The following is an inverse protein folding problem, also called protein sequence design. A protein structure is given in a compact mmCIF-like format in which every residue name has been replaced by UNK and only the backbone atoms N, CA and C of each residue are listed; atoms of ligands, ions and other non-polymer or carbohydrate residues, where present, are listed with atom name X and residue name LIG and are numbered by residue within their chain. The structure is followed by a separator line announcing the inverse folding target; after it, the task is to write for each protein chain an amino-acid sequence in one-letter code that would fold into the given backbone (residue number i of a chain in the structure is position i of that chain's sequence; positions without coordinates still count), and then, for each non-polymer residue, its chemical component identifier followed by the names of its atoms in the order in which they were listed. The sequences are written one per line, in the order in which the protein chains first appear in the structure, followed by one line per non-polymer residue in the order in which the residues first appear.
data_IF_454628087589
#
_entry.id   IF_454628087589
#
_cell.length_a   1.000
_cell.length_b   1.000
_cell.length_c   1.000
_cell.angle_alpha   90.00
_cell.angle_beta   90.00
_cell.angle_gamma   90.00
#
_symmetry.space_group_name_H-M   'P 1'
#
loop_
_entity.id
_entity.type
_entity.pdbx_description
1 polymer ?
#
# COMPACT_ATOMS: atom_id res chain seq x y z
N UNK A 1 1.02 -17.48 -11.96
CA UNK A 1 0.42 -16.48 -13.25
C UNK A 1 1.23 -16.77 -14.95
N UNK A 2 2.96 -17.10 -15.06
CA UNK A 2 3.43 -17.14 -16.24
C UNK A 2 2.91 -18.66 -16.50
N UNK A 3 2.96 -20.00 -15.80
CA UNK A 3 2.27 -20.98 -16.18
C UNK A 3 1.12 -21.08 -16.22
N UNK A 4 0.13 -20.60 -15.73
CA UNK A 4 -0.84 -20.58 -16.05
C UNK A 4 -1.35 -19.82 -17.34
N UNK A 5 -0.62 -18.94 -18.01
CA UNK A 5 -0.95 -18.50 -19.12
C UNK A 5 -0.25 -19.34 -20.24
N UNK A 6 0.32 -20.31 -19.89
CA UNK A 6 0.88 -21.22 -20.72
C UNK A 6 -0.26 -22.31 -20.96
N UNK A 7 -1.31 -22.10 -19.36
CA UNK A 7 -2.26 -23.42 -20.08
C UNK A 7 -3.70 -23.16 -20.82
N UNK A 8 -4.27 -24.50 -20.88
CA UNK A 8 -5.69 -24.27 -21.55
C UNK A 8 -6.61 -23.40 -20.24
N UNK A 9 -6.27 -23.28 -19.53
CA UNK A 9 -7.61 -22.29 -18.38
C UNK A 9 -8.77 -22.48 -18.92
N UNK A 10 -8.71 -23.74 -18.07
CA UNK A 10 -10.21 -24.54 -17.81
C UNK A 10 -11.38 -23.99 -16.97
N UNK A 11 -12.36 -23.52 -17.22
CA UNK A 11 -13.23 -23.01 -15.97
C UNK A 11 -14.63 -24.11 -16.31
N UNK A 12 -14.86 -25.00 -14.85
CA UNK A 12 -16.04 -25.28 -14.59
C UNK A 12 -17.32 -24.93 -15.04
N UNK A 13 -18.27 -25.32 -15.95
CA UNK A 13 -19.01 -25.06 -16.46
C UNK A 13 -20.58 -26.13 -16.01
N UNK A 14 -21.41 -25.32 -15.50
CA UNK A 14 -22.85 -26.21 -15.11
C UNK A 14 -23.34 -26.39 -16.09
N UNK A 15 -23.99 -27.76 -16.69
CA UNK A 15 -25.08 -27.82 -17.81
C UNK A 15 -26.56 -27.39 -17.09
N UNK A 16 -26.62 -26.96 -16.47
CA UNK A 16 -27.82 -26.03 -15.45
C UNK A 16 -27.08 -24.62 -14.80
N UNK A 17 -26.95 -23.58 -15.60
CA UNK A 17 -27.05 -21.88 -14.97
C UNK A 17 -27.52 -22.00 -13.65
N UNK A 18 -28.82 -22.39 -13.25
CA UNK A 18 -29.61 -22.16 -11.94
C UNK A 18 -29.13 -23.15 -10.92
N UNK A 19 -28.36 -24.16 -11.34
CA UNK A 19 -28.22 -25.31 -10.65
C UNK A 19 -28.47 -25.27 -8.86
N UNK A 20 -28.44 -23.89 -8.43
CA UNK A 20 -27.71 -23.84 -6.64
C UNK A 20 -29.55 -23.74 -6.25
N UNK A 21 -30.25 -23.45 -7.45
CA UNK A 21 -31.94 -23.40 -6.65
C UNK A 21 -32.52 -24.15 -6.27
N UNK A 22 -31.94 -25.36 -7.52
CA UNK A 22 -32.28 -27.02 -7.45
C UNK A 22 -31.75 -27.83 -6.55
N UNK A 23 -30.53 -27.52 -5.35
CA UNK A 23 -30.23 -28.39 -4.51
C UNK A 23 -31.55 -27.94 -3.43
N UNK A 24 -31.38 -28.77 -2.50
CA UNK A 24 -32.63 -29.01 -1.47
C UNK A 24 -31.93 -29.18 -0.28
N UNK A 25 -32.19 -28.55 1.18
CA UNK A 25 -31.40 -29.59 2.04
C UNK A 25 -32.50 -29.46 3.19
N UNK A 26 -31.95 -29.78 3.82
CA UNK A 26 -33.01 -30.48 5.11
C UNK A 26 -32.67 -29.76 6.44
N UNK A 27 -33.22 -29.97 7.50
CA UNK A 27 -33.69 -28.67 8.56
C UNK A 27 -31.81 -28.55 9.26
N UNK A 28 -31.31 -29.70 9.33
CA UNK A 28 -29.75 -29.25 9.73
C UNK A 28 -28.58 -29.23 8.39
N UNK A 29 -29.52 -28.70 7.14
CA UNK A 29 -28.11 -27.88 6.32
C UNK A 29 -27.52 -29.22 5.08
N UNK A 30 -27.82 -30.53 5.62
CA UNK A 30 -27.45 -31.12 4.84
C UNK A 30 -28.75 -31.94 3.55
N UNK A 31 -27.82 -31.78 2.42
CA UNK A 31 -28.21 -31.94 1.03
C UNK A 31 -29.00 -33.40 0.89
N UNK A 32 -30.46 -32.60 0.69
CA UNK A 32 -31.96 -33.83 0.69
C UNK A 32 -32.23 -34.51 -0.90
N UNK A 33 -31.27 -33.62 -1.66
CA UNK A 33 -31.70 -34.37 -3.52
C UNK A 33 -31.46 -35.94 -3.56
N UNK A 34 -32.25 -36.35 -4.24
CA UNK A 34 -32.04 -38.08 -4.44
C UNK A 34 -31.05 -38.02 -5.40
N UNK A 35 -30.53 -37.31 -6.24
CA UNK A 35 -29.74 -37.31 -7.16
C UNK A 35 -28.83 -36.02 -7.08
N UNK A 36 -28.16 -35.53 -6.37
CA UNK A 36 -27.44 -34.32 -6.43
C UNK A 36 -26.44 -34.41 -7.57
N UNK A 37 -25.72 -35.19 -7.62
CA UNK A 37 -24.74 -35.22 -9.13
C UNK A 37 -25.50 -34.81 -10.73
N UNK A 38 -26.70 -35.02 -10.33
CA UNK A 38 -27.08 -34.77 -11.83
C UNK A 38 -27.31 -32.99 -12.13
N UNK A 39 -27.79 -32.76 -10.35
CA UNK A 39 -27.53 -31.17 -10.67
C UNK A 39 -26.73 -30.17 -10.74
N UNK A 40 -25.44 -30.96 -10.33
CA UNK A 40 -24.02 -30.09 -10.22
C UNK A 40 -23.27 -30.70 -11.20
N UNK A 41 -23.98 -31.31 -12.16
CA UNK A 41 -23.59 -31.72 -13.56
C UNK A 41 -22.87 -30.67 -14.48
N UNK A 42 -21.83 -30.77 -15.13
CA UNK A 42 -21.14 -29.99 -15.62
C UNK A 42 -19.71 -30.44 -16.60
N UNK A 43 -19.16 -29.75 -17.43
CA UNK A 43 -17.79 -29.68 -17.95
C UNK A 43 -16.70 -28.87 -17.64
N UNK A 44 -15.47 -29.17 -17.58
CA UNK A 44 -14.55 -28.44 -18.19
C UNK A 44 -14.19 -27.77 -19.25
N UNK A 45 -14.59 -26.75 -19.46
CA UNK A 45 -14.26 -25.77 -20.56
C UNK A 45 -12.86 -24.58 -20.79
N UNK A 46 -12.25 -24.99 -21.82
CA UNK A 46 -10.67 -24.38 -22.06
C UNK A 46 -11.23 -23.13 -22.62
N UNK A 47 -10.57 -22.03 -21.85
CA UNK A 47 -10.90 -20.65 -22.27
C UNK A 47 -9.89 -20.11 -23.73
N UNK A 48 -8.30 -21.24 -23.38
CA UNK A 48 -7.63 -20.98 -24.04
C UNK A 48 -7.38 -21.94 -24.85
N UNK A 49 -8.28 -22.73 -25.72
CA UNK A 49 -7.94 -24.04 -26.22
C UNK A 49 -6.52 -24.18 -26.92
N UNK A 50 -5.89 -23.19 -27.46
CA UNK A 50 -4.79 -22.91 -28.33
C UNK A 50 -3.76 -23.35 -27.08
N UNK A 51 -3.40 -23.32 -26.53
CA UNK A 51 -2.51 -23.76 -25.13
C UNK A 51 -2.62 -24.85 -24.68
N UNK A 52 -2.07 -26.02 -26.16
CA UNK A 52 -3.04 -27.90 -25.78
C UNK A 52 -1.49 -28.46 -24.61
N UNK A 53 -0.30 -27.75 -24.86
CA UNK A 53 0.77 -28.36 -23.88
C UNK A 53 0.52 -28.65 -22.29
N UNK A 54 -0.41 -27.50 -21.50
CA UNK A 54 -0.86 -27.66 -20.21
C UNK A 54 -2.30 -27.36 -19.80
N UNK A 55 -2.47 -27.89 -18.81
CA UNK A 55 -3.97 -28.01 -18.61
C UNK A 55 -4.30 -27.47 -17.49
N UNK A 56 -4.62 -25.81 -17.37
CA UNK A 56 -5.00 -25.49 -16.25
C UNK A 56 -6.68 -25.60 -16.05
N UNK A 57 -6.70 -25.39 -14.48
CA UNK A 57 -8.36 -25.73 -13.90
C UNK A 57 -8.34 -24.73 -12.69
N UNK A 58 -9.41 -23.90 -13.21
CA UNK A 58 -9.65 -22.57 -12.14
C UNK A 58 -10.85 -22.76 -11.16
N UNK A 59 -10.77 -23.35 -9.77
CA UNK A 59 -11.19 -23.41 -8.88
C UNK A 59 -12.14 -22.53 -7.95
N UNK A 60 -12.85 -21.59 -7.96
CA UNK A 60 -13.17 -20.47 -6.95
C UNK A 60 -13.72 -21.12 -6.25
N UNK A 61 -14.65 -20.68 -5.37
CA UNK A 61 -15.19 -21.14 -4.09
C UNK A 61 -16.68 -21.29 -4.82
N UNK A 62 -16.95 -20.33 -5.72
CA UNK A 62 -18.15 -20.08 -6.23
C UNK A 62 -18.92 -21.44 -6.85
N UNK A 63 -17.88 -22.23 -7.25
CA UNK A 63 -18.35 -23.70 -8.05
C UNK A 63 -18.52 -24.56 -7.20
N UNK A 64 -18.37 -24.62 -5.44
CA UNK A 64 -18.65 -25.94 -4.70
C UNK A 64 -19.94 -25.54 -4.00
N UNK A 65 -20.50 -26.44 -4.25
CA UNK A 65 -22.17 -26.48 -4.18
C UNK A 65 -22.86 -26.63 -2.53
N UNK A 66 -21.37 -26.32 -1.67
CA UNK A 66 -21.32 -26.34 -0.14
C UNK A 66 -21.23 -25.23 0.70
N UNK A 67 -20.70 -24.06 -0.47
CA UNK A 67 -20.08 -22.60 0.17
C UNK A 67 -21.50 -21.84 -0.05
N UNK A 68 -21.74 -21.42 1.02
CA UNK A 68 -22.98 -20.37 0.94
C UNK A 68 -22.56 -19.08 0.07
N UNK A 69 -23.50 -18.79 -0.82
CA UNK A 69 -23.02 -17.59 -1.93
C UNK A 69 -23.43 -15.96 -0.47
N UNK A 70 -24.34 -16.42 -0.22
CA UNK A 70 -24.80 -14.94 1.16
C UNK A 70 -24.90 -15.70 2.45
N UNK A 71 -25.21 -14.11 3.45
CA UNK A 71 -25.09 -14.78 4.76
C UNK A 71 -26.01 -15.35 5.15
N UNK A 72 -27.55 -14.90 4.61
CA UNK A 72 -28.59 -15.43 5.06
C UNK A 72 -28.41 -16.79 4.68
N UNK A 73 -28.17 -17.34 3.38
CA UNK A 73 -28.53 -18.82 2.44
C UNK A 73 -27.26 -19.24 4.21
N UNK A 74 -25.95 -18.70 4.57
CA UNK A 74 -25.06 -19.45 5.36
C UNK A 74 -25.91 -19.86 6.53
N UNK A 75 -26.81 -19.02 7.33
CA UNK A 75 -27.64 -19.19 8.96
C UNK A 75 -28.68 -20.24 8.29
N UNK A 76 -29.85 -19.79 6.86
CA UNK A 76 -30.97 -20.22 7.14
C UNK A 76 -30.62 -21.29 6.26
N UNK A 77 -30.18 -21.79 5.11
CA UNK A 77 -30.36 -22.85 4.15
C UNK A 77 -29.00 -23.87 4.76
N UNK A 78 -27.68 -23.32 5.30
CA UNK A 78 -26.75 -24.16 5.25
C UNK A 78 -26.62 -24.76 6.56
N UNK A 79 -27.08 -23.86 7.52
CA UNK A 79 -27.11 -24.05 9.15
C UNK A 79 -25.42 -23.75 9.45
N UNK A 80 -24.75 -22.85 8.69
CA UNK A 80 -23.69 -22.99 9.30
C UNK A 80 -23.27 -21.39 9.94
N UNK A 81 -21.98 -20.91 9.92
CA UNK A 81 -21.66 -19.60 10.79
C UNK A 81 -21.92 -18.42 9.38
N UNK A 82 -22.48 -16.85 9.24
CA UNK A 82 -22.24 -16.33 8.49
C UNK A 82 -20.86 -16.18 7.97
N UNK A 83 -19.60 -16.14 8.54
CA UNK A 83 -18.40 -16.12 8.15
C UNK A 83 -18.07 -16.63 6.84
N UNK A 84 -18.78 -18.06 6.73
CA UNK A 84 -18.35 -19.39 5.37
C UNK A 84 -19.04 -18.70 4.61
N UNK A 85 -19.92 -17.95 4.14
CA UNK A 85 -20.40 -17.10 3.01
C UNK A 85 -19.76 -16.25 2.23
N UNK A 86 -19.64 -16.18 1.06
CA UNK A 86 -19.20 -15.98 0.32
C UNK A 86 -19.28 -14.15 0.14
N UNK A 87 -20.40 -13.60 0.05
CA UNK A 87 -20.64 -12.15 0.78
C UNK A 87 -19.85 -11.78 1.97
N UNK A 88 -19.89 -12.46 3.19
CA UNK A 88 -19.31 -12.30 4.49
C UNK A 88 -17.74 -11.86 4.01
N UNK A 89 -17.13 -12.74 3.44
CA UNK A 89 -15.60 -12.54 2.93
C UNK A 89 -15.62 -11.17 2.21
N UNK A 90 -16.29 -10.93 0.94
CA UNK A 90 -16.10 -9.95 0.55
C UNK A 90 -16.40 -8.32 1.24
N UNK A 91 -16.97 -8.67 2.16
CA UNK A 91 -17.84 -7.54 2.90
C UNK A 91 -16.42 -7.37 4.03
N UNK A 92 -15.95 -7.62 4.45
CA UNK A 92 -15.06 -8.16 6.15
C UNK A 92 -13.67 -8.15 5.76
N UNK A 93 -13.21 -8.87 4.46
CA UNK A 93 -11.87 -9.53 4.18
C UNK A 93 -11.03 -8.07 3.22
N UNK A 94 -9.77 -7.81 2.88
CA UNK A 94 -9.52 -7.28 1.96
C UNK A 94 -9.64 -8.04 0.65
N UNK A 95 -9.71 -7.19 -0.36
CA UNK A 95 -10.18 -7.24 -1.43
C UNK A 95 -8.71 -8.65 -2.06
N UNK A 96 -8.03 -8.18 -1.62
CA UNK A 96 -6.36 -9.55 -2.01
C UNK A 96 -6.50 -10.07 -1.89
N UNK A 97 -7.62 -10.66 -0.64
CA UNK A 97 -7.45 -12.40 0.09
C UNK A 97 -8.87 -12.56 -0.87
N UNK A 98 -9.85 -12.17 -0.58
CA UNK A 98 -10.96 -12.52 -1.33
C UNK A 98 -10.71 -12.53 -2.78
N UNK A 99 -10.14 -11.85 -3.21
CA UNK A 99 -9.62 -12.69 -4.96
C UNK A 99 -8.86 -13.40 -4.96
N UNK A 100 -7.74 -13.69 -3.97
CA UNK A 100 -6.88 -15.08 -3.78
C UNK A 100 -8.00 -16.51 -3.84
N UNK A 101 -8.42 -16.30 -2.03
CA UNK A 101 -8.80 -17.35 -1.36
C UNK A 101 -9.92 -17.86 -2.10
N UNK A 102 -11.13 -16.55 -2.54
CA UNK A 102 -12.46 -17.12 -2.74
C UNK A 102 -12.72 -17.29 -4.44
N UNK A 103 -12.06 -16.34 -5.20
CA UNK A 103 -12.22 -16.75 -6.73
C UNK A 103 -11.26 -17.39 -6.89
N UNK A 104 -10.61 -17.67 -5.99
CA UNK A 104 -8.97 -18.59 -7.14
C UNK A 104 -8.41 -17.74 -8.09
N UNK A 105 -8.13 -16.39 -8.12
CA UNK A 105 -7.53 -15.25 -9.48
C UNK A 105 -6.41 -15.30 -8.44
N UNK A 106 -5.18 -15.32 -9.52
CA UNK A 106 -4.16 -14.76 -9.43
C UNK A 106 -4.15 -13.11 -8.55
N UNK A 107 -3.98 -12.77 -7.17
CA UNK A 107 -4.23 -11.36 -7.09
C UNK A 107 -2.69 -11.17 -6.66
N UNK A 108 -1.98 -10.43 -7.13
CA UNK A 108 -0.95 -10.13 -7.50
C UNK A 108 0.11 -11.15 -7.53
N UNK A 109 1.48 -11.06 -7.45
CA UNK A 109 2.24 -12.06 -6.87
C UNK A 109 2.15 -12.17 -5.69
N UNK A 110 2.07 -13.23 -4.69
CA UNK A 110 1.53 -13.30 -2.99
C UNK A 110 3.22 -12.57 -2.73
N UNK A 111 4.32 -12.04 -3.13
CA UNK A 111 5.37 -11.57 -3.22
C UNK A 111 5.82 -10.54 -3.77
N UNK A 112 4.84 -9.83 -4.54
CA UNK A 112 5.08 -8.41 -5.29
C UNK A 112 3.49 -7.90 -5.63
N UNK A 113 3.02 -7.02 -4.86
CA UNK A 113 1.95 -6.93 -4.69
C UNK A 113 1.52 -5.63 -5.38
N UNK A 114 2.45 -4.45 -6.17
CA UNK A 114 2.35 -3.73 -6.69
C UNK A 114 2.54 -4.09 -7.87
N UNK A 115 2.04 -3.89 -8.91
CA UNK A 115 2.60 -4.60 -10.35
C UNK A 115 2.56 -3.43 -11.23
N UNK A 116 3.04 -3.81 -12.49
CA UNK A 116 3.43 -1.84 -13.32
C UNK A 116 2.26 -1.51 -13.63
N UNK A 117 1.11 -2.21 -14.02
CA UNK A 117 -0.22 -1.82 -14.38
C UNK A 117 -0.97 -1.06 -13.47
N UNK A 118 -0.52 -1.29 -12.02
CA UNK A 118 -1.19 -0.47 -11.00
C UNK A 118 -0.62 0.96 -10.97
N UNK A 119 0.75 1.00 -11.47
CA UNK A 119 1.71 2.18 -11.32
C UNK A 119 1.17 3.20 -12.32
N UNK A 120 1.16 2.57 -13.63
CA UNK A 120 1.10 3.12 -14.84
C UNK A 120 -0.85 3.59 -14.98
N UNK A 121 -1.54 2.77 -13.80
CA UNK A 121 -2.87 3.33 -13.79
C UNK A 121 -2.76 4.92 -13.11
N UNK A 122 -1.55 5.53 -12.21
CA UNK A 122 -1.14 6.38 -11.70
C UNK A 122 -0.84 7.86 -12.46
N UNK A 123 -0.06 7.38 -14.25
CA UNK A 123 0.19 8.11 -14.62
C UNK A 123 -0.88 9.28 -15.28
N UNK A 124 -0.02 10.28 -15.25
CA UNK A 124 -0.92 11.80 -16.31
C UNK A 124 0.18 12.28 -16.89
N UNK A 125 0.55 11.90 -18.23
CA UNK A 125 1.24 12.15 -19.26
C UNK A 125 0.41 14.02 -20.00
N UNK A 126 -0.11 14.46 -19.23
CA UNK A 126 -0.75 16.13 -19.11
C UNK A 126 0.22 16.74 -18.39
N UNK A 127 0.90 16.27 -17.15
CA UNK A 127 1.31 16.89 -16.15
C UNK A 127 2.73 16.35 -15.53
N UNK A 128 3.19 17.63 -15.25
CA UNK A 128 4.98 17.80 -15.43
C UNK A 128 5.09 17.30 -13.51
N UNK A 129 6.44 17.37 -12.99
CA UNK A 129 6.67 17.58 -12.16
C UNK A 129 6.58 19.70 -11.91
N UNK A 130 6.35 19.63 -10.63
CA UNK A 130 6.29 21.16 -10.48
C UNK A 130 6.94 22.27 -9.98
N UNK A 131 7.60 23.39 -10.69
CA UNK A 131 8.26 24.19 -9.83
C UNK A 131 8.04 24.97 -8.57
N UNK A 132 9.07 25.33 -7.68
CA UNK A 132 8.31 26.45 -6.32
C UNK A 132 7.24 27.26 -6.83
N UNK A 133 7.57 28.17 -7.81
CA UNK A 133 6.86 29.14 -8.33
C UNK A 133 5.19 28.68 -8.79
N UNK A 134 4.97 27.51 -9.77
CA UNK A 134 3.58 26.90 -9.70
C UNK A 134 3.12 26.77 -8.87
N UNK A 135 3.83 26.13 -7.58
CA UNK A 135 2.89 25.53 -6.44
C UNK A 135 2.61 26.92 -5.94
N UNK A 136 3.35 27.95 -5.73
CA UNK A 136 2.91 29.14 -4.93
C UNK A 136 2.07 29.70 -5.47
N UNK A 137 1.59 29.52 -6.56
CA UNK A 137 0.64 30.08 -7.82
C UNK A 137 -0.97 29.08 -7.70
N UNK A 138 -0.81 27.44 -6.73
CA UNK A 138 -1.77 27.03 -6.92
C UNK A 138 -2.38 27.30 -5.48
N UNK A 139 -1.45 27.38 -4.94
CA UNK A 139 -1.37 27.12 -3.20
C UNK A 139 -2.17 29.31 -3.03
N UNK A 140 -2.05 30.16 -3.81
CA UNK A 140 -2.56 31.54 -4.12
C UNK A 140 -3.85 30.99 -4.51
N UNK A 141 -4.24 30.09 -5.87
CA UNK A 141 -5.77 30.08 -5.87
C UNK A 141 -6.46 29.12 -5.76
N UNK A 142 -5.73 27.93 -4.78
CA UNK A 142 -6.68 27.43 -4.24
C UNK A 142 -7.00 27.35 -2.83
N UNK A 143 -5.96 28.14 -2.02
CA UNK A 143 -5.70 28.37 -0.55
C UNK A 143 -6.04 27.04 0.63
N UNK A 144 -6.47 26.62 1.21
CA UNK A 144 -7.11 25.32 1.82
C UNK A 144 -7.62 24.50 1.33
N UNK A 145 -8.05 24.20 -0.26
CA UNK A 145 -8.11 23.60 -1.05
C UNK A 145 -7.19 22.15 -1.34
N UNK A 146 -6.21 22.67 -1.08
CA UNK A 146 -4.99 22.04 -1.49
C UNK A 146 -3.60 22.03 0.30
N UNK A 147 -3.46 20.94 0.28
CA UNK A 147 -2.30 20.77 1.43
C UNK A 147 -1.47 20.26 0.53
N UNK A 148 -0.13 20.79 1.00
CA UNK A 148 1.55 20.29 0.41
C UNK A 148 2.15 20.11 1.20
N UNK A 149 2.38 18.07 1.50
CA UNK A 149 3.29 17.68 2.37
C UNK A 149 4.28 17.46 2.16
N UNK A 150 5.76 17.36 2.53
CA UNK A 150 7.31 16.90 2.34
C UNK A 150 7.72 16.02 3.08
N UNK A 151 7.55 14.48 2.37
CA UNK A 151 7.97 13.41 2.73
C UNK A 151 9.54 12.94 2.65
N UNK A 152 10.72 13.08 3.48
CA UNK A 152 11.83 12.69 3.89
C UNK A 152 11.91 11.44 4.34
N UNK A 153 13.14 10.12 3.61
CA UNK A 153 13.59 9.29 3.84
C UNK A 153 15.03 9.73 3.88
N UNK A 154 15.70 9.45 5.10
CA UNK A 154 17.15 10.20 5.26
C UNK A 154 17.99 8.97 4.77
N UNK A 155 17.94 7.61 4.10
CA UNK A 155 18.58 6.52 3.98
C UNK A 155 19.41 5.95 4.83
N UNK A 156 20.07 4.74 4.98
CA UNK A 156 21.14 4.05 5.49
C UNK A 156 22.32 3.93 5.42
N UNK A 157 22.90 4.54 5.06
CA UNK A 157 24.76 4.86 5.10
C UNK A 157 25.42 3.66 3.91
N UNK A 158 26.47 4.11 3.58
CA UNK A 158 27.04 4.33 2.21
C UNK A 158 26.86 2.88 0.97
N UNK A 159 26.82 3.38 -0.02
CA UNK A 159 26.54 2.88 -1.41
C UNK A 159 25.35 2.21 -2.13
N UNK A 160 24.21 2.04 -1.40
CA UNK A 160 23.09 2.07 -2.15
C UNK A 160 21.98 2.47 -1.46
N UNK A 161 22.03 3.50 0.01
CA UNK A 161 20.86 4.04 -0.07
C UNK A 161 21.11 5.43 0.00
N UNK A 162 20.27 6.68 -1.09
CA UNK A 162 20.07 7.84 -0.81
C UNK A 162 18.89 8.39 0.30
N UNK A 163 19.50 10.07 0.58
CA UNK A 163 18.53 10.69 1.10
C UNK A 163 17.45 11.11 -0.15
N UNK A 164 15.94 10.72 -0.19
CA UNK A 164 15.31 11.42 -0.84
C UNK A 164 14.19 11.99 -0.02
N UNK A 165 13.37 13.19 -0.76
CA UNK A 165 12.71 13.80 -0.23
C UNK A 165 11.61 14.29 -1.61
N UNK A 166 9.97 13.57 -1.08
CA UNK A 166 8.78 14.26 -2.60
C UNK A 166 8.27 15.05 -1.51
N UNK A 167 7.84 16.08 -2.33
CA UNK A 167 6.25 16.77 -2.57
C UNK A 167 5.40 16.60 -3.11
N UNK A 168 3.88 16.05 -1.91
CA UNK A 168 2.88 16.12 -3.28
C UNK A 168 1.85 17.08 -2.90
N UNK A 169 1.10 17.07 -3.43
CA UNK A 169 -0.11 18.01 -3.49
C UNK A 169 -1.50 17.02 -3.41
N UNK A 170 -1.77 17.39 -1.77
CA UNK A 170 -3.12 16.80 -1.65
C UNK A 170 -4.40 17.62 -2.11
N UNK A 171 -5.24 17.32 -3.34
CA UNK A 171 -6.33 18.01 -3.59
C UNK A 171 -7.50 17.28 -2.98
N UNK A 172 -7.79 18.21 -1.83
CA UNK A 172 -9.08 17.75 -0.84
C UNK A 172 -10.20 17.54 -1.29
N UNK A 173 -10.64 18.16 -2.30
CA UNK A 173 -12.13 18.03 -3.46
C UNK A 173 -12.10 16.92 -3.67
N UNK A 174 -11.32 16.77 -4.54
CA UNK A 174 -10.71 15.67 -5.51
C UNK A 174 -10.59 13.97 -4.86
N UNK A 175 -9.97 14.52 -3.69
CA UNK A 175 -9.32 13.69 -2.99
C UNK A 175 -8.47 12.59 -3.51
N UNK A 176 -7.54 13.62 -4.21
CA UNK A 176 -5.94 13.34 -4.87
C UNK A 176 -5.03 13.59 -4.18
N UNK A 177 -4.04 12.81 -4.71
CA UNK A 177 -2.92 13.11 -4.55
C UNK A 177 -1.77 12.96 -5.75
N UNK A 178 -0.79 14.07 -5.69
CA UNK A 178 -0.30 14.39 -6.60
C UNK A 178 1.04 14.64 -6.49
N UNK A 179 2.14 13.93 -6.98
CA UNK A 179 3.82 14.02 -7.00
C UNK A 179 4.29 15.48 -7.48
N UNK A 180 4.69 16.03 -6.67
CA UNK A 180 4.78 17.83 -7.31
C UNK A 180 6.66 17.97 -7.57
N UNK A 181 6.79 17.46 -6.89
CA UNK A 181 8.47 17.21 -6.98
C UNK A 181 9.37 15.71 -5.92
N UNK A 182 10.04 15.29 -6.85
CA UNK A 182 11.07 14.30 -6.11
C UNK A 182 12.58 14.66 -6.29
N UNK A 183 13.01 14.72 -5.04
CA UNK A 183 14.85 15.01 -4.92
C UNK A 183 15.33 13.95 -4.26
N UNK A 184 16.48 13.73 -4.66
CA UNK A 184 17.22 12.21 -4.75
C UNK A 184 18.60 13.21 -4.33
N UNK A 185 19.41 12.99 -3.54
CA UNK A 185 20.50 13.88 -2.68
C UNK A 185 21.68 13.17 -3.09
N UNK A 186 22.78 13.45 -3.24
CA UNK A 186 24.09 12.41 -2.96
C UNK A 186 24.69 12.71 -1.40
N UNK A 187 25.47 11.71 -0.92
CA UNK A 187 25.97 11.59 0.19
C UNK A 187 26.51 13.08 -0.19
N UNK A 188 26.21 13.73 1.38
CA UNK A 188 26.44 15.00 1.81
C UNK A 188 26.78 15.15 3.64
N UNK A 189 26.91 16.28 3.89
CA UNK A 189 27.12 16.19 5.55
C UNK A 189 25.19 16.25 5.96
N UNK A 190 25.30 15.71 6.60
CA UNK A 190 23.84 15.89 7.75
C UNK A 190 22.88 17.24 7.62
N UNK A 191 24.00 18.25 8.55
CA UNK A 191 22.95 19.48 8.79
C UNK A 191 22.80 20.16 7.22
N UNK A 192 23.84 19.74 6.12
CA UNK A 192 23.53 20.50 4.87
C UNK A 192 22.68 19.53 4.00
N UNK A 193 21.70 18.19 4.58
CA UNK A 193 21.43 18.10 3.77
C UNK A 193 19.67 18.38 4.28
N UNK A 194 19.73 18.47 5.88
CA UNK A 194 18.55 19.46 6.99
C UNK A 194 18.20 20.47 6.21
N UNK A 195 19.09 21.43 6.50
CA UNK A 195 19.09 22.98 5.25
C UNK A 195 18.49 22.84 4.39
N UNK A 196 18.72 22.10 3.15
CA UNK A 196 18.58 22.39 2.06
C UNK A 196 16.74 21.28 2.21
N UNK A 197 16.13 21.11 2.24
CA UNK A 197 14.69 20.37 3.16
C UNK A 197 14.44 21.19 3.85
N UNK A 198 14.85 22.55 4.20
CA UNK A 198 14.56 23.50 5.13
C UNK A 198 14.09 24.20 4.25
N UNK A 199 14.64 24.64 3.30
CA UNK A 199 14.75 25.85 2.14
C UNK A 199 13.43 24.95 0.93
N UNK A 200 13.81 23.75 0.37
CA UNK A 200 12.46 23.21 -0.01
C UNK A 200 11.05 22.94 0.42
N UNK A 201 10.87 22.68 2.05
CA UNK A 201 10.07 23.29 2.52
C UNK A 201 9.17 24.86 2.17
N UNK A 202 10.15 25.88 1.96
CA UNK A 202 9.98 27.12 2.36
C UNK A 202 9.22 27.35 0.70
N UNK A 203 10.27 26.78 0.20
CA UNK A 203 10.35 27.10 -1.49
C UNK A 203 8.92 26.74 -1.97
N UNK A 204 8.36 25.23 -1.66
CA UNK A 204 7.52 24.82 -1.99
C UNK A 204 6.06 24.86 -0.99
N UNK A 205 6.33 25.89 -0.26
CA UNK A 205 4.89 26.74 0.39
C UNK A 205 4.55 25.09 1.55
N UNK A 206 5.18 23.99 1.77
CA UNK A 206 4.26 23.13 2.27
C UNK A 206 3.89 23.48 4.00
N UNK A 207 3.04 22.75 3.69
CA UNK A 207 2.49 23.28 5.03
C UNK A 207 2.56 21.64 6.37
N UNK A 208 3.32 20.95 5.97
CA UNK A 208 3.23 19.99 7.03
C UNK A 208 4.61 18.72 6.48
N UNK A 209 5.85 18.49 7.37
CA UNK A 209 6.82 18.06 6.94
C UNK A 209 6.76 16.12 7.58
N UNK A 210 6.91 15.15 7.30
CA UNK A 210 7.39 13.98 7.79
C UNK A 210 8.73 13.14 7.35
N UNK A 211 9.34 13.57 8.22
CA UNK A 211 10.86 12.42 8.17
C UNK A 211 11.84 11.71 8.96
N UNK A 212 12.07 10.82 8.68
CA UNK A 212 12.35 9.49 9.37
C UNK A 212 13.39 10.24 10.20
N UNK A 213 13.20 9.52 11.46
CA UNK A 213 14.25 9.31 12.66
C UNK A 213 15.25 8.64 12.78
N UNK A 214 14.92 7.21 11.72
CA UNK A 214 16.07 6.03 12.13
C UNK A 214 17.63 6.44 11.71
N UNK A 215 18.09 7.87 10.49
CA UNK A 215 19.47 7.81 10.70
C UNK A 215 19.06 9.47 10.55
N UNK A 216 17.43 9.78 10.84
CA UNK A 216 17.19 11.42 10.70
C UNK A 216 17.13 12.48 12.18
N UNK A 217 17.50 11.78 13.22
CA UNK A 217 17.34 12.12 14.73
C UNK A 217 17.62 13.79 14.48
N UNK A 218 19.15 14.09 14.25
CA UNK A 218 19.89 15.17 14.36
C UNK A 218 19.40 16.03 13.78
N UNK A 219 19.17 15.45 12.02
CA UNK A 219 18.15 16.10 10.35
C UNK A 219 17.34 17.06 11.23
N UNK A 220 16.33 16.20 11.51
CA UNK A 220 14.66 16.62 11.90
C UNK A 220 14.83 17.10 12.99
N UNK A 221 16.11 17.53 14.14
CA UNK A 221 16.14 18.51 15.10
C UNK A 221 16.69 19.32 14.81
N UNK A 222 17.38 19.66 13.84
CA UNK A 222 17.62 20.87 13.06
C UNK A 222 16.55 21.66 12.14
N UNK A 223 15.72 20.54 11.51
CA UNK A 223 14.88 21.14 10.73
C UNK A 223 13.43 21.76 12.20
N UNK A 224 13.72 21.01 12.85
CA UNK A 224 12.67 22.06 14.06
C UNK A 224 13.27 22.92 14.77
N UNK A 225 14.36 23.02 15.14
CA UNK A 225 14.81 23.82 16.24
C UNK A 225 15.71 25.37 15.24
N UNK A 226 16.57 24.87 13.90
CA UNK A 226 17.25 25.77 13.58
C UNK A 226 18.57 24.94 13.80
N UNK A 227 19.79 25.94 13.20
CA UNK A 227 21.36 25.38 13.47
C UNK A 227 22.09 25.87 12.32
N UNK A 228 23.10 25.45 11.97
CA UNK A 228 24.21 25.91 11.48
C UNK A 228 24.86 24.92 10.23
N UNK A 229 24.65 25.01 9.40
CA UNK A 229 25.24 24.16 8.33
C UNK A 229 27.43 23.85 8.07
N UNK A 230 27.55 22.53 7.54
CA UNK A 230 28.80 22.68 7.80
C UNK A 230 29.75 23.23 7.65
N UNK A 231 29.22 24.37 6.90
CA UNK A 231 29.64 25.84 6.81
C UNK A 231 29.37 27.02 7.49
N UNK A 232 28.90 26.85 8.23
CA UNK A 232 28.79 27.44 9.54
C UNK A 232 27.89 28.72 8.96
N UNK A 233 26.94 28.05 7.95
CA UNK A 233 25.58 29.41 7.77
C UNK A 233 24.77 28.93 8.67
N UNK A 234 24.20 29.66 9.14
CA UNK A 234 22.63 29.80 9.90
C UNK A 234 21.21 29.24 9.20
N UNK A 235 20.91 28.27 9.48
CA UNK A 235 19.26 27.89 9.03
C UNK A 235 18.57 27.85 10.47
N UNK A 236 17.48 28.85 9.55
CA UNK A 236 16.34 29.08 10.85
C UNK A 236 15.48 27.90 11.05
N UNK A 237 14.87 27.48 12.21
CA UNK A 237 14.00 26.45 12.30
C UNK A 237 12.09 26.40 11.56
N UNK A 238 12.34 25.72 11.47
CA UNK A 238 10.40 25.18 10.89
C UNK A 238 9.52 25.43 12.11
N UNK A 239 9.65 24.96 13.18
CA UNK A 239 9.18 24.44 14.41
C UNK A 239 8.60 23.17 14.26
N UNK A 240 8.64 22.99 15.20
CA UNK A 240 7.67 20.87 15.79
C UNK A 240 6.02 21.23 14.93
N UNK A 241 5.82 22.18 15.05
CA UNK A 241 4.36 22.01 14.21
C UNK A 241 4.38 21.82 13.00
N UNK A 242 5.22 21.99 12.33
CA UNK A 242 5.62 21.88 10.67
C UNK A 242 6.18 20.58 10.25
N UNK A 243 7.11 20.11 11.18
CA UNK A 243 8.30 19.04 10.97
C UNK A 243 7.82 18.20 11.81
N UNK A 244 7.98 17.06 11.69
CA UNK A 244 7.66 15.94 12.82
C UNK A 244 8.41 14.34 11.87
N UNK A 245 9.23 13.57 13.03
CA UNK A 245 10.01 12.55 12.97
C UNK A 245 8.76 12.13 13.10
N UNK A 246 9.32 10.49 12.23
CA UNK A 246 8.51 9.48 12.19
C UNK A 246 9.53 8.11 12.40
N UNK A 247 9.11 7.83 13.53
CA UNK A 247 9.91 6.12 14.05
C UNK A 247 9.37 5.11 13.34
N UNK A 248 9.65 4.49 12.36
CA UNK A 248 9.07 2.94 12.23
C UNK A 248 9.53 2.22 12.48
N UNK A 249 8.49 0.98 13.25
CA UNK A 249 9.05 -0.61 13.99
C UNK A 249 8.30 -1.36 13.48
N UNK A 250 8.68 -2.68 13.56
CA UNK A 250 8.24 -4.24 12.70
C UNK A 250 7.54 -4.75 14.05
N UNK A 251 7.34 -4.42 14.84
CA UNK A 251 6.40 -5.33 16.09
C UNK A 251 5.69 -4.29 16.57
N UNK A 252 4.59 -3.30 16.20
CA UNK A 252 3.87 -2.95 17.00
C UNK A 252 2.46 -3.85 16.30
N UNK A 253 1.98 -4.50 17.58
CA UNK A 253 0.90 -5.15 17.47
C UNK A 253 -0.46 -4.03 17.72
N UNK A 254 -0.35 -3.11 17.70
CA UNK A 254 -1.31 -1.78 17.54
C UNK A 254 -1.32 -0.88 16.44
N UNK A 255 -2.70 -1.09 16.06
CA UNK A 255 -3.18 -0.54 14.96
C UNK A 255 -3.60 0.97 14.45
N UNK A 256 -2.64 1.94 15.16
CA UNK A 256 -3.04 3.10 15.13
C UNK A 256 -1.67 3.79 15.22
N UNK A 257 -1.21 5.19 14.07
CA UNK A 257 -0.17 5.89 14.31
C UNK A 257 -0.26 6.83 15.96
N UNK A 258 0.82 6.48 16.76
CA UNK A 258 0.92 7.09 18.22
C UNK A 258 1.49 8.49 17.86
N UNK A 259 0.95 9.37 17.66
CA UNK A 259 1.46 10.93 18.78
C UNK A 259 2.31 10.70 19.53
N UNK A 260 3.73 10.15 19.94
CA UNK A 260 4.32 9.82 21.42
C UNK A 260 4.77 11.15 21.89
N UNK A 261 4.70 11.43 22.88
CA UNK A 261 5.73 12.65 23.67
C UNK A 261 6.15 11.35 24.41
N UNK A 262 7.40 11.08 24.44
CA UNK A 262 8.38 10.20 25.03
C UNK A 262 9.45 11.31 25.97
N UNK A 263 9.47 11.16 26.84
CA UNK A 263 10.70 11.78 27.62
C UNK A 263 11.54 10.44 28.16
N UNK A 264 12.27 10.70 26.61
CA UNK A 264 13.31 9.58 26.69
C UNK A 264 14.76 10.42 26.35
N UNK A 265 15.81 9.85 28.06
CA UNK A 265 16.86 10.12 28.13
C UNK A 265 17.81 8.55 27.32
N UNK A 266 18.11 9.58 26.43
CA UNK A 266 19.09 8.78 25.31
C UNK A 266 19.87 9.56 24.52
N UNK A 267 19.55 11.39 24.62
CA UNK A 267 20.68 12.07 23.92
C UNK A 267 21.68 12.55 24.56
N UNK A 268 22.97 12.86 24.08
CA UNK A 268 23.85 13.39 25.25
C UNK A 268 23.08 14.34 26.00
N UNK A 269 22.57 15.35 25.48
CA UNK A 269 21.42 16.10 26.44
C UNK A 269 20.02 15.39 26.85
N UNK A 270 20.39 15.29 28.23
CA UNK A 270 18.99 14.81 29.13
C UNK A 270 18.17 15.90 29.20
N UNK A 271 16.52 15.60 28.80
CA UNK A 271 15.67 16.24 29.23
C UNK A 271 14.81 17.10 28.36
N UNK A 272 15.57 16.84 26.74
CA UNK A 272 14.20 17.23 25.36
C UNK A 272 13.23 15.86 24.99
N UNK A 273 11.74 16.50 25.95
CA UNK A 273 10.92 16.07 24.62
C UNK A 273 10.72 16.08 23.60
N UNK A 274 11.19 14.88 22.48
CA UNK A 274 10.80 14.80 21.02
C UNK A 274 9.28 14.41 20.75
N UNK A 275 8.17 15.20 20.39
CA UNK A 275 7.52 14.55 19.60
C UNK A 275 7.35 14.05 18.50
N UNK A 276 7.27 12.83 18.13
CA UNK A 276 7.22 11.79 17.42
C UNK A 276 6.10 11.38 16.62
N UNK A 277 5.73 10.83 15.37
CA UNK A 277 4.87 9.57 15.34
C UNK A 277 5.64 8.05 15.44
N UNK A 278 5.04 7.49 16.15
CA UNK A 278 5.24 5.83 15.79
C UNK A 278 4.34 5.21 15.26
N UNK A 279 4.93 4.21 14.22
CA UNK A 279 3.77 3.71 13.11
C UNK A 279 4.64 2.09 12.95
N UNK A 280 3.62 1.31 12.61
CA UNK A 280 4.10 0.09 12.23
C UNK A 280 4.31 0.19 10.79
N UNK A 281 5.50 -0.40 10.38
CA UNK A 281 6.57 -0.19 9.09
C UNK A 281 5.75 -1.23 8.06
N UNK A 282 4.93 -2.58 8.76
CA UNK A 282 4.08 -3.17 8.17
C UNK A 282 3.00 -2.45 7.86
N UNK A 283 2.42 -1.73 8.41
CA UNK A 283 0.99 -1.29 8.00
C UNK A 283 0.85 0.11 7.08
N UNK A 284 2.09 0.72 7.34
CA UNK A 284 2.16 1.69 6.41
C UNK A 284 2.11 1.16 4.87
N UNK A 285 3.11 0.22 4.96
CA UNK A 285 3.72 -0.10 3.46
C UNK A 285 2.12 -0.65 3.04
N UNK A 286 1.53 -1.67 3.77
CA UNK A 286 0.20 -2.49 3.00
C UNK A 286 -0.38 -0.94 2.70
N UNK A 287 -0.88 0.15 3.56
CA UNK A 287 -1.52 1.58 3.00
C UNK A 287 -1.29 1.77 1.94
N UNK A 288 -0.11 1.87 2.01
CA UNK A 288 0.94 2.14 0.81
C UNK A 288 0.51 1.42 -0.44
N UNK A 289 0.39 -0.06 0.06
CA UNK A 289 0.18 -0.68 -1.23
C UNK A 289 -1.48 -0.81 -1.95
N UNK A 290 -2.02 -0.68 -0.93
CA UNK A 290 -3.69 -0.37 -1.69
C UNK A 290 -3.77 0.90 -1.56
N UNK A 291 -3.45 1.77 -1.53
CA UNK A 291 -3.07 3.25 -2.13
C UNK A 291 -2.95 3.34 -3.33
N UNK A 292 -1.75 2.75 -3.48
CA UNK A 292 -1.01 2.40 -5.27
C UNK A 292 -2.32 2.06 -5.95
N UNK A 293 -3.36 1.09 -5.58
CA UNK A 293 -4.20 0.72 -6.10
C UNK A 293 -5.86 1.27 -5.59
N UNK A 294 -6.01 2.18 -5.72
CA UNK A 294 -7.41 2.95 -5.02
C UNK A 294 -7.85 3.84 -6.11
N UNK A 295 -9.10 4.21 -6.59
CA UNK A 295 -9.14 4.76 -7.33
C UNK A 295 -10.69 5.96 -6.61
N UNK A 296 -10.90 7.13 -7.04
CA UNK A 296 -11.84 7.92 -6.87
C UNK A 296 -12.51 8.35 -8.34
N UNK A 297 -13.67 8.98 -7.90
CA UNK A 297 -14.52 9.47 -9.21
C UNK A 297 -14.21 10.62 -9.12
N UNK A 298 -13.94 10.75 -11.04
CA UNK A 298 -13.19 12.21 -11.36
C UNK A 298 -14.98 12.64 -11.82
N UNK A 299 -14.65 13.86 -12.29
CA UNK A 299 -15.71 15.12 -12.46
C UNK A 299 -17.56 14.21 -13.33
N UNK A 300 -16.92 13.26 -13.99
CA UNK A 300 -17.85 12.29 -14.99
C UNK A 300 -18.24 11.49 -13.98
N UNK A 301 -17.90 10.98 -12.82
CA UNK A 301 -18.15 10.08 -12.14
C UNK A 301 -16.89 8.42 -12.60
N UNK A 302 -16.56 8.43 -13.40
CA UNK A 302 -15.52 7.54 -13.73
C UNK A 302 -14.60 7.47 -13.07
N UNK A 303 -13.87 5.96 -12.72
CA UNK A 303 -13.50 5.68 -11.07
C UNK A 303 -11.14 6.24 -12.23
N UNK A 304 -10.92 6.80 -11.67
CA UNK A 304 -9.86 7.01 -11.85
C UNK A 304 -8.97 6.80 -10.59
N UNK A 305 -7.30 6.98 -10.68
CA UNK A 305 -6.12 5.89 -9.71
C UNK A 305 -6.70 7.61 -8.80
N UNK A 306 -6.54 7.22 -7.38
CA UNK A 306 -5.95 8.53 -6.27
C UNK A 306 -5.11 9.15 -6.42
N UNK A 307 -3.57 8.26 -6.99
CA UNK A 307 -2.46 8.75 -6.97
C UNK A 307 -2.31 9.62 -8.53
N UNK A 308 -1.51 10.54 -8.89
CA UNK A 308 -0.73 10.98 -9.53
C UNK A 308 0.73 11.30 -9.80
N UNK A 309 0.74 10.59 -10.99
CA UNK A 309 2.10 10.43 -11.29
C UNK A 309 2.37 11.30 -12.43
N UNK A 310 2.96 12.28 -12.43
CA UNK A 310 3.00 12.91 -13.60
C UNK A 310 4.03 12.51 -14.76
N UNK A 311 3.73 12.72 -16.23
CA UNK A 311 4.58 11.81 -16.97
C UNK A 311 4.69 12.41 -17.91
N UNK A 312 4.27 13.86 -18.30
CA UNK A 312 4.61 15.00 -19.40
C UNK A 312 6.48 14.69 -19.86
N UNK A 313 7.11 14.44 -18.60
CA UNK A 313 8.72 14.53 -19.09
C UNK A 313 8.61 12.93 -18.53
N UNK A 314 9.00 11.85 -18.62
CA UNK A 314 8.98 10.85 -18.64
C UNK A 314 10.07 10.16 -17.46
N UNK A 315 11.38 11.04 -17.87
CA UNK A 315 12.50 10.98 -17.38
C UNK A 315 12.59 11.62 -16.06
N UNK A 316 11.59 12.39 -15.08
CA UNK A 316 11.29 12.66 -14.09
C UNK A 316 10.91 11.64 -12.77
N UNK A 317 10.27 10.80 -13.54
CA UNK A 317 9.23 9.83 -12.61
C UNK A 317 9.35 8.37 -13.41
N UNK A 318 9.92 8.09 -14.40
CA UNK A 318 9.62 6.72 -15.03
C UNK A 318 10.18 5.75 -13.78
N UNK A 319 11.64 6.03 -13.36
CA UNK A 319 12.02 5.08 -12.36
C UNK A 319 11.18 4.89 -10.96
N UNK A 320 9.75 5.26 -10.88
CA UNK A 320 9.42 5.23 -9.78
C UNK A 320 8.35 3.84 -9.89
N UNK A 321 8.29 3.52 -11.32
CA UNK A 321 7.59 1.99 -11.85
C UNK A 321 8.92 0.71 -11.45
N UNK A 322 9.53 0.87 -11.28
CA UNK A 322 10.53 0.01 -10.42
C UNK A 322 10.57 -0.05 -9.28
N UNK A 323 10.91 1.34 -8.76
CA UNK A 323 10.81 1.49 -7.53
C UNK A 323 9.57 0.65 -6.60
N UNK A 324 8.40 1.08 -6.76
CA UNK A 324 7.31 0.56 -6.63
C UNK A 324 7.12 -0.90 -6.95
N UNK A 325 7.38 -1.19 -8.42
CA UNK A 325 7.22 -2.77 -8.05
C UNK A 325 8.78 -4.00 -7.35
N UNK A 326 9.40 -3.13 -6.63
CA UNK A 326 10.82 -3.79 -6.20
C UNK A 326 9.97 -4.06 -4.57
N UNK A 327 8.64 -3.49 -4.04
CA UNK A 327 8.12 -3.66 -2.80
C UNK A 327 7.93 -5.52 -3.17
N UNK A 328 8.23 -5.85 -2.02
CA UNK A 328 7.90 -7.66 -1.70
C UNK A 328 7.92 -7.97 -1.05
N UNK A 329 7.00 -8.83 -0.02
CA UNK A 329 6.70 -9.82 1.25
C UNK A 329 7.64 -10.19 0.98
N UNK A 330 8.24 -10.19 2.52
CA UNK A 330 9.39 -11.49 3.18
C UNK A 330 8.79 -12.77 3.07
N UNK A 331 9.24 -13.87 2.72
CA UNK A 331 9.16 -14.99 3.44
C UNK A 331 10.00 -15.40 5.03
N UNK A 332 8.94 -15.73 5.72
CA UNK A 332 9.72 -15.71 7.31
C UNK A 332 9.95 -16.65 6.86
N UNK A 333 11.95 -16.32 7.22
CA UNK A 333 12.34 -17.95 7.56
C UNK A 333 11.96 -19.38 8.36
N UNK A 334 11.79 -20.41 8.25
CA UNK A 334 11.37 -21.27 9.21
C UNK A 334 12.67 -21.22 10.11
N UNK A 335 13.50 -20.90 10.10
CA UNK A 335 14.72 -20.69 11.23
C UNK A 335 14.16 -20.22 12.53
N UNK A 336 13.33 -19.78 12.56
CA UNK A 336 12.93 -18.89 14.08
C UNK A 336 12.34 -19.53 14.10
N UNK A 337 12.21 -21.04 14.88
CA UNK A 337 11.30 -22.29 15.55
C UNK A 337 11.09 -22.39 16.70
N UNK A 338 11.78 -20.76 17.32
CA UNK A 338 11.35 -20.75 19.23
C UNK A 338 9.98 -20.36 19.58
N UNK A 339 8.65 -19.75 18.34
CA UNK A 339 7.69 -19.03 19.11
C UNK A 339 6.42 -20.10 18.18
N UNK A 340 6.00 -21.00 19.40
CA UNK A 340 4.12 -21.13 19.56
C UNK A 340 4.05 -22.69 18.81
N UNK A 341 3.62 -23.74 19.85
CA UNK A 341 3.02 -24.71 19.94
C UNK A 341 1.60 -24.30 19.36
N UNK A 342 1.17 -23.22 18.89
CA UNK A 342 0.14 -22.62 17.97
C UNK A 342 -0.13 -23.02 16.49
N UNK A 343 -0.78 -23.36 15.99
CA UNK A 343 -1.01 -23.64 14.32
C UNK A 343 -0.23 -22.69 13.79
N UNK A 344 0.99 -22.79 12.81
CA UNK A 344 1.73 -21.75 12.26
C UNK A 344 0.77 -20.97 11.10
N UNK A 345 -0.52 -21.30 10.64
CA UNK A 345 -1.09 -21.17 10.18
C UNK A 345 -2.21 -19.93 10.48
N UNK A 346 -2.15 -19.11 11.61
CA UNK A 346 -2.95 -18.82 12.50
C UNK A 346 -2.39 -17.21 12.64
N UNK A 347 -0.83 -17.52 12.70
CA UNK A 347 0.03 -15.99 12.63
C UNK A 347 0.81 -16.08 11.61
N UNK A 348 1.21 -16.01 10.40
CA UNK A 348 1.81 -15.87 9.58
C UNK A 348 1.84 -14.04 8.96
N UNK A 349 2.66 -13.65 10.22
CA UNK A 349 2.75 -12.46 10.24
C UNK A 349 3.27 -11.45 8.82
N UNK A 350 2.88 -10.65 8.23
CA UNK A 350 3.13 -10.02 7.02
C UNK A 350 4.11 -9.53 7.35
N UNK A 351 5.31 -9.56 6.10
CA UNK A 351 6.62 -8.91 6.66
C UNK A 351 7.10 -8.55 5.37
N UNK A 352 7.25 -6.50 5.15
CA UNK A 352 7.77 -6.53 3.64
C UNK A 352 9.41 -6.51 3.44
N UNK A 353 9.84 -6.73 2.76
CA UNK A 353 10.99 -5.64 2.34
C UNK A 353 11.14 -4.49 2.57
N UNK A 354 12.16 -3.59 2.99
CA UNK A 354 12.54 -2.21 3.28
C UNK A 354 12.36 -1.58 1.46
N UNK A 355 11.29 -0.74 1.40
CA UNK A 355 10.85 0.09 0.07
C UNK A 355 12.40 1.07 -0.49
N UNK A 356 12.29 1.11 -1.75
CA UNK A 356 13.21 1.74 -1.99
C UNK A 356 12.92 3.35 -1.15
N UNK A 357 14.14 4.53 -1.12
CA UNK A 357 14.29 5.44 -0.23
C UNK A 357 13.08 6.44 -0.90
N UNK A 358 12.62 6.20 -2.01
CA UNK A 358 12.09 7.41 -2.93
C UNK A 358 11.04 6.99 -2.27
N UNK A 359 10.12 5.56 -2.71
CA UNK A 359 8.94 5.08 -2.33
C UNK A 359 8.95 5.49 -0.58
N UNK A 360 9.89 5.62 0.24
CA UNK A 360 9.78 5.43 1.59
C UNK A 360 9.48 7.13 1.85
N UNK A 361 9.85 8.25 0.90
CA UNK A 361 9.80 9.63 0.97
C UNK A 361 7.97 9.45 0.74
N UNK A 362 7.35 9.17 0.19
CA UNK A 362 6.54 9.26 -0.37
C UNK A 362 5.18 8.55 0.85
N UNK A 363 5.57 7.51 1.31
CA UNK A 363 5.20 6.93 1.93
C UNK A 363 4.88 7.57 3.59
N UNK A 364 5.68 8.74 3.69
CA UNK A 364 5.92 9.85 4.79
C UNK A 364 4.98 11.21 4.25
N UNK A 365 4.54 11.18 3.03
CA UNK A 365 3.47 12.41 2.60
C UNK A 365 2.31 11.93 3.43
#
# INVERSE_FOLDING_TARGET
YKLWKKSDQREWVYDDPNWREKLKFDKEGYLKNKNPKKIVSGKWVAQKPENKEYRGYHMPQTIFARIPLTIDDAVNLYKTRPENSIEYQEKHNPKSIVQAHVYGNFFKAMRRPITPEMVEACYDYTKSLLTPKQISELKKQYGTEILIFLGIDWGSGPAASKTVGTVIIFWRKKNRYQIAFVDSRPMEHEYDQAAHFVEIFNQYSCDFCVADLGYGKDKVTMMQNGGYTSFGEKVEGLGRGKVKGCWTSGNITQETMRHKNQDVIDAPTVGEKKEYYSVDKTQIIQNFVDFVGSTVPNEFGKPVSQLIIPMKNDWECDFLLDDFCDITRKDLDKNNEEIAKEDPRQKAKKEWNHPKDSVMSIIYC
#
